data_IF_738943497938
#
_entry.id   IF_738943497938
#
_cell.length_a   1.000
_cell.length_b   1.000
_cell.length_c   1.000
_cell.angle_alpha   90.00
_cell.angle_beta   90.00
_cell.angle_gamma   90.00
#
_symmetry.space_group_name_H-M   'P 1'
#
loop_
_entity.id
_entity.type
_entity.pdbx_description
1 polymer ?
#
# COMPACT_ATOMS: atom_id res chain seq x y z
N UNK A 1 -25.59 34.45 -67.09
CA UNK A 1 -25.66 34.50 -65.54
C UNK A 1 -25.12 33.38 -64.87
N UNK A 2 -23.82 33.11 -64.38
CA UNK A 2 -22.77 32.12 -63.87
C UNK A 2 -23.09 32.24 -62.34
N UNK A 3 -23.57 31.46 -61.81
CA UNK A 3 -23.80 31.36 -60.49
C UNK A 3 -22.74 30.47 -59.63
N UNK A 4 -21.45 31.39 -58.87
CA UNK A 4 -20.44 31.18 -58.20
C UNK A 4 -20.80 30.14 -57.19
N UNK A 5 -20.85 29.29 -57.05
CA UNK A 5 -20.89 28.12 -55.73
C UNK A 5 -19.58 28.66 -54.61
N UNK A 6 -19.81 29.32 -53.75
CA UNK A 6 -18.51 29.14 -52.65
C UNK A 6 -18.29 27.91 -51.37
N UNK A 7 -17.80 27.00 -51.86
CA UNK A 7 -17.78 26.23 -51.37
C UNK A 7 -16.47 26.53 -50.07
N UNK A 8 -17.41 27.06 -48.51
CA UNK A 8 -16.57 27.08 -47.64
C UNK A 8 -16.17 25.79 -47.25
N UNK A 9 -15.08 25.39 -47.31
CA UNK A 9 -14.12 24.43 -46.35
C UNK A 9 -13.96 25.04 -45.09
N UNK A 10 -14.75 24.58 -44.00
CA UNK A 10 -14.71 25.02 -42.53
C UNK A 10 -13.63 23.46 -42.21
N UNK A 11 -12.30 23.89 -41.99
CA UNK A 11 -11.40 23.25 -41.67
C UNK A 11 -11.96 22.55 -40.20
N UNK A 12 -12.20 22.16 -39.88
CA UNK A 12 -12.48 21.37 -38.31
C UNK A 12 -10.91 21.01 -38.18
N UNK A 13 -10.08 21.64 -37.58
CA UNK A 13 -8.75 21.44 -36.68
C UNK A 13 -9.29 20.68 -35.42
N UNK A 14 -9.45 19.79 -35.67
CA UNK A 14 -9.38 18.25 -34.45
C UNK A 14 -7.91 18.40 -34.05
N UNK A 15 -8.16 19.58 -32.68
CA UNK A 15 -7.44 19.22 -31.47
C UNK A 15 -7.08 18.02 -30.76
N UNK A 16 -6.78 16.87 -31.23
CA UNK A 16 -6.54 15.80 -30.31
C UNK A 16 -6.03 16.30 -29.59
N UNK A 17 -7.18 15.95 -28.08
CA UNK A 17 -6.05 15.70 -26.88
C UNK A 17 -5.36 14.82 -26.54
N UNK A 18 -4.05 15.87 -25.79
CA UNK A 18 -2.88 14.50 -26.01
C UNK A 18 -3.22 13.72 -24.74
N UNK A 19 -2.86 11.96 -25.10
CA UNK A 19 -2.79 11.43 -23.73
C UNK A 19 -1.75 10.58 -23.54
N UNK A 20 -1.34 10.31 -22.34
CA UNK A 20 -0.28 9.37 -21.63
C UNK A 20 -1.31 8.23 -21.24
N UNK A 21 -0.92 7.02 -22.01
CA UNK A 21 -1.54 5.56 -21.30
C UNK A 21 -0.50 4.96 -20.14
N UNK A 22 -1.43 4.27 -19.28
CA UNK A 22 -0.78 3.42 -18.63
C UNK A 22 -0.51 2.25 -19.02
N UNK A 23 1.43 2.20 -19.23
CA UNK A 23 1.80 1.37 -20.05
C UNK A 23 1.61 -0.17 -18.90
N UNK A 24 0.96 -1.10 -19.16
CA UNK A 24 0.67 -2.37 -18.52
C UNK A 24 1.98 -3.38 -19.24
N UNK A 25 3.02 -2.88 -20.07
CA UNK A 25 4.31 -3.51 -20.62
C UNK A 25 4.94 -4.83 -19.20
N UNK A 26 5.34 -4.20 -18.20
CA UNK A 26 5.88 -4.94 -17.04
C UNK A 26 5.60 -6.10 -16.85
N UNK A 27 6.39 -7.26 -16.76
CA UNK A 27 6.37 -8.45 -16.38
C UNK A 27 5.50 -8.98 -14.94
N UNK A 28 4.75 -9.42 -15.11
CA UNK A 28 3.80 -9.97 -13.49
C UNK A 28 3.93 -11.30 -13.47
N UNK A 29 4.71 -12.36 -14.41
CA UNK A 29 4.26 -13.59 -13.95
C UNK A 29 4.27 -14.16 -12.74
N UNK A 30 3.85 -14.91 -12.47
CA UNK A 30 3.46 -15.76 -11.37
C UNK A 30 4.85 -16.98 -11.67
N UNK A 31 5.46 -16.90 -10.72
CA UNK A 31 6.79 -17.72 -11.11
C UNK A 31 6.04 -19.55 -10.42
N UNK A 32 5.27 -19.40 -9.81
CA UNK A 32 4.59 -20.85 -9.58
C UNK A 32 3.66 -21.68 -10.22
N UNK A 33 3.04 -20.70 -11.17
CA UNK A 33 2.08 -20.74 -12.27
C UNK A 33 0.65 -21.45 -11.36
N UNK A 34 0.90 -20.67 -9.86
CA UNK A 34 -0.56 -20.97 -8.73
C UNK A 34 -2.06 -20.75 -9.49
N UNK A 35 -2.01 -19.72 -10.38
CA UNK A 35 -3.32 -18.76 -10.53
C UNK A 35 -3.87 -19.60 -12.10
N UNK A 36 -5.27 -19.93 -11.63
CA UNK A 36 -5.98 -20.09 -13.16
C UNK A 36 -6.78 -19.29 -13.92
N UNK A 37 -7.30 -18.12 -12.89
CA UNK A 37 -7.74 -17.32 -13.82
C UNK A 37 -7.79 -16.14 -13.03
N UNK A 38 -7.93 -15.07 -13.62
CA UNK A 38 -8.24 -13.59 -13.28
C UNK A 38 -9.50 -13.06 -13.43
N UNK A 39 -10.45 -12.57 -12.45
CA UNK A 39 -11.76 -11.46 -12.58
C UNK A 39 -10.95 -10.32 -11.89
N UNK A 40 -11.18 -9.25 -13.21
CA UNK A 40 -10.92 -7.66 -12.49
C UNK A 40 -12.60 -7.06 -12.38
N UNK A 41 -12.68 -6.31 -10.98
CA UNK A 41 -13.41 -5.43 -10.90
C UNK A 41 -13.12 -4.27 -10.50
N UNK A 42 -13.77 -3.45 -11.32
CA UNK A 42 -12.97 -1.65 -11.22
C UNK A 42 -14.68 -1.01 -10.40
N UNK A 43 -14.34 -1.19 -9.38
CA UNK A 43 -15.28 -0.04 -8.04
C UNK A 43 -15.36 1.57 -8.16
N UNK A 44 -14.25 1.98 -8.71
CA UNK A 44 -14.05 3.36 -8.92
C UNK A 44 -15.48 3.86 -9.29
N UNK A 45 -15.87 4.81 -8.56
CA UNK A 45 -16.68 5.58 -8.90
C UNK A 45 -17.01 6.54 -10.02
N UNK A 46 -15.69 7.04 -10.21
CA UNK A 46 -14.95 7.85 -11.62
C UNK A 46 -13.75 7.22 -12.08
N UNK A 47 -14.37 6.72 -13.33
CA UNK A 47 -13.18 5.48 -13.86
C UNK A 47 -12.22 6.54 -14.62
N UNK A 48 -12.56 7.80 -14.47
CA UNK A 48 -11.93 8.92 -15.06
C UNK A 48 -9.85 9.05 -14.27
N UNK A 49 -9.19 8.40 -14.64
CA UNK A 49 -7.77 8.76 -14.56
C UNK A 49 -7.43 9.97 -13.63
N UNK A 50 -7.01 10.98 -14.47
CA UNK A 50 -6.94 12.35 -14.67
C UNK A 50 -6.48 12.97 -15.51
N UNK A 51 -6.10 13.72 -15.27
CA UNK A 51 -4.99 15.41 -16.14
C UNK A 51 -3.88 15.77 -15.53
N UNK A 52 -2.98 16.09 -16.55
CA UNK A 52 -1.77 16.45 -16.17
C UNK A 52 -1.46 17.86 -16.86
N UNK A 53 -1.38 18.98 -16.92
CA UNK A 53 -0.78 20.06 -17.27
C UNK A 53 0.80 19.63 -18.16
N UNK A 54 0.62 19.63 -19.41
CA UNK A 54 2.60 19.67 -19.82
C UNK A 54 2.69 21.19 -20.60
N UNK A 55 3.54 22.08 -20.41
CA UNK A 55 3.34 23.23 -20.94
C UNK A 55 2.03 24.01 -20.79
N UNK A 56 1.06 23.96 -22.31
CA UNK A 56 0.02 25.34 -21.95
C UNK A 56 -0.79 23.86 -22.20
N UNK A 57 -0.71 22.52 -23.02
CA UNK A 57 -1.60 21.27 -23.43
C UNK A 57 -1.66 20.35 -22.04
N UNK A 58 -3.28 20.37 -22.15
CA UNK A 58 -3.70 19.07 -20.57
C UNK A 58 -3.65 17.89 -21.55
N UNK A 59 -2.48 16.89 -20.56
CA UNK A 59 -2.64 15.39 -20.75
C UNK A 59 -3.78 14.62 -20.12
N UNK A 60 -4.59 14.15 -21.25
CA UNK A 60 -5.06 13.41 -20.02
C UNK A 60 -4.79 11.86 -19.51
N UNK A 61 -4.51 10.85 -18.91
CA UNK A 61 -4.37 10.05 -18.22
C UNK A 61 -5.35 8.96 -18.35
N UNK A 62 -5.01 7.72 -19.00
CA UNK A 62 -5.83 6.83 -19.60
C UNK A 62 -5.73 5.43 -19.40
N UNK A 63 -6.59 4.25 -19.60
CA UNK A 63 -5.94 3.23 -19.80
C UNK A 63 -6.19 3.14 -21.62
N UNK A 64 -5.79 2.25 -22.60
CA UNK A 64 -5.89 2.09 -23.45
C UNK A 64 -7.03 1.53 -24.20
N UNK A 65 -8.22 0.47 -23.20
CA UNK A 65 -9.62 0.33 -23.39
C UNK A 65 -10.09 1.01 -22.23
N UNK A 66 -10.21 -0.50 -21.36
CA UNK A 66 -10.56 0.36 -19.58
C UNK A 66 -9.88 -0.67 -18.51
N UNK A 67 -9.66 -0.01 -17.50
CA UNK A 67 -9.12 -0.75 -16.33
C UNK A 67 -9.33 -2.48 -15.99
N UNK A 68 -10.30 -2.71 -16.21
CA UNK A 68 -10.55 -3.83 -16.02
C UNK A 68 -10.19 -4.96 -17.31
N UNK A 69 -10.77 -4.59 -18.59
CA UNK A 69 -9.85 -5.30 -19.81
C UNK A 69 -8.24 -5.49 -19.58
N UNK A 70 -7.66 -3.94 -19.59
CA UNK A 70 -6.35 -3.95 -19.77
C UNK A 70 -5.45 -4.70 -18.91
N UNK A 71 -5.95 -4.74 -17.77
CA UNK A 71 -5.25 -5.67 -15.97
C UNK A 71 -5.83 -6.64 -16.78
N UNK A 72 -6.55 -7.34 -17.03
CA UNK A 72 -7.03 -9.16 -17.37
C UNK A 72 -6.24 -9.10 -18.53
N UNK A 73 -6.02 -8.92 -19.32
CA UNK A 73 -5.59 -8.52 -20.87
C UNK A 73 -3.34 -8.81 -20.38
N UNK A 74 -3.14 -7.65 -19.48
CA UNK A 74 -1.71 -7.77 -19.05
C UNK A 74 -1.57 -9.17 -18.37
N UNK A 75 -2.40 -9.52 -17.20
CA UNK A 75 -2.34 -11.17 -16.79
C UNK A 75 -2.05 -11.90 -17.67
N UNK A 76 -2.90 -11.98 -18.21
CA UNK A 76 -3.03 -13.19 -19.57
C UNK A 76 -1.71 -13.56 -19.99
N UNK A 77 -1.12 -12.15 -20.79
CA UNK A 77 -0.07 -12.46 -21.90
C UNK A 77 0.98 -12.82 -20.81
N UNK A 78 1.14 -12.45 -19.09
CA UNK A 78 2.21 -13.15 -19.08
C UNK A 78 2.06 -14.17 -18.28
N UNK A 79 0.90 -15.08 -17.97
CA UNK A 79 0.75 -16.22 -17.85
C UNK A 79 0.05 -16.78 -18.23
N UNK A 80 0.79 -17.38 -19.51
CA UNK A 80 -0.27 -18.51 -20.52
C UNK A 80 -0.11 -20.16 -19.73
N UNK A 81 0.41 -20.18 -18.54
CA UNK A 81 0.61 -21.66 -18.12
C UNK A 81 -0.02 -21.10 -16.64
N UNK A 82 -1.38 -22.07 -16.52
CA UNK A 82 -2.29 -21.80 -15.45
C UNK A 82 -2.35 -22.92 -14.01
N UNK A 83 -2.41 -22.60 -13.13
CA UNK A 83 -2.59 -23.00 -12.08
C UNK A 83 -3.82 -23.38 -11.80
N UNK A 84 -4.84 -23.93 -10.55
CA UNK A 84 -5.95 -24.27 -10.26
C UNK A 84 -6.56 -22.99 -8.79
N UNK A 85 -6.18 -21.96 -8.99
CA UNK A 85 -6.52 -21.27 -7.78
C UNK A 85 -7.57 -19.69 -8.56
N UNK A 86 -8.58 -19.19 -8.36
CA UNK A 86 -9.04 -18.10 -8.95
C UNK A 86 -8.67 -17.03 -8.09
N UNK A 87 -8.34 -15.81 -8.82
CA UNK A 87 -7.85 -14.76 -8.30
C UNK A 87 -9.02 -13.61 -8.40
N UNK A 88 -9.13 -12.69 -7.20
CA UNK A 88 -10.38 -11.08 -8.47
C UNK A 88 -9.29 -10.65 -7.62
N UNK A 89 -9.08 -9.53 -8.71
CA UNK A 89 -8.57 -8.09 -8.22
C UNK A 89 -9.70 -6.82 -8.08
N UNK A 90 -9.54 -6.41 -7.29
CA UNK A 90 -10.35 -5.14 -6.98
C UNK A 90 -9.62 -3.44 -7.17
N UNK A 91 -10.13 -3.24 -8.18
CA UNK A 91 -9.51 -1.25 -8.20
C UNK A 91 -10.60 -0.62 -7.58
N UNK A 92 -10.28 -0.17 -6.52
CA UNK A 92 -11.14 0.68 -5.75
C UNK A 92 -10.92 2.37 -5.78
N UNK A 93 -9.73 2.64 -5.89
CA UNK A 93 -9.42 3.83 -6.45
C UNK A 93 -8.15 4.35 -7.20
N UNK A 94 -8.02 5.03 -8.48
CA UNK A 94 -7.14 5.82 -9.13
C UNK A 94 -7.43 6.65 -9.89
N UNK A 95 -6.31 7.67 -9.04
CA UNK A 95 -6.75 9.19 -9.32
C UNK A 95 -5.05 9.60 -9.81
N UNK A 96 -5.27 10.48 -10.55
CA UNK A 96 -3.56 11.56 -10.94
C UNK A 96 -4.38 12.98 -10.54
N UNK A 97 -3.42 13.74 -10.23
CA UNK A 97 -4.27 15.13 -10.19
C UNK A 97 -3.03 15.49 -9.99
N UNK A 98 -2.92 17.43 -9.71
CA UNK A 98 -1.71 18.04 -10.09
C UNK A 98 -2.47 19.22 -9.32
N UNK A 99 -1.20 19.61 -8.19
CA UNK A 99 -1.21 20.94 -8.18
C UNK A 99 -0.21 22.13 -8.57
N UNK A 100 -0.72 23.05 -8.79
CA UNK A 100 0.42 23.74 -9.84
C UNK A 100 0.51 24.79 -8.54
N UNK A 101 1.83 25.42 -8.63
CA UNK A 101 2.89 26.36 -8.17
C UNK A 101 3.18 27.19 -9.00
N UNK A 102 4.00 28.35 -8.35
CA UNK A 102 3.77 29.31 -9.79
C UNK A 102 4.95 28.75 -10.41
N UNK A 103 6.27 28.29 -10.40
CA UNK A 103 6.89 27.84 -10.53
C UNK A 103 7.23 26.38 -10.71
N UNK A 104 6.34 25.46 -10.41
CA UNK A 104 6.58 24.09 -10.73
C UNK A 104 5.14 23.32 -10.25
N UNK A 105 4.60 22.55 -10.55
CA UNK A 105 3.63 21.65 -10.03
C UNK A 105 4.16 20.56 -9.30
N UNK A 106 3.56 19.65 -8.38
CA UNK A 106 2.92 18.97 -7.85
C UNK A 106 2.20 17.43 -8.12
N UNK A 107 2.62 16.92 -9.08
CA UNK A 107 1.98 15.36 -9.03
C UNK A 107 1.42 14.74 -8.20
N UNK A 108 0.35 14.41 -8.05
CA UNK A 108 -0.42 13.16 -7.10
C UNK A 108 -0.94 12.04 -7.62
N UNK A 109 -0.85 10.90 -7.35
CA UNK A 109 -1.51 9.55 -7.68
C UNK A 109 -1.92 9.22 -6.42
N UNK A 110 -3.12 8.93 -6.33
CA UNK A 110 -3.91 8.08 -5.29
C UNK A 110 -4.21 6.70 -6.25
N UNK A 111 -3.84 5.67 -5.40
CA UNK A 111 -4.04 4.26 -5.57
C UNK A 111 -4.66 3.23 -4.48
N UNK A 112 -5.51 2.53 -5.03
CA UNK A 112 -5.99 1.81 -3.88
C UNK A 112 -6.58 0.42 -4.67
N UNK A 113 -5.91 -0.86 -4.46
CA UNK A 113 -6.37 -1.94 -5.44
C UNK A 113 -6.19 -3.32 -4.22
N UNK A 114 -7.22 -3.74 -4.22
CA UNK A 114 -7.18 -5.30 -3.51
C UNK A 114 -7.06 -6.80 -4.24
N UNK A 115 -6.46 -7.44 -3.81
CA UNK A 115 -6.57 -9.17 -4.17
C UNK A 115 -7.12 -9.92 -3.04
N UNK A 116 -8.02 -11.02 -3.90
CA UNK A 116 -8.52 -12.16 -3.62
C UNK A 116 -8.20 -13.45 -3.94
N UNK A 117 -8.58 -14.48 -3.15
CA UNK A 117 -8.34 -16.19 -4.07
C UNK A 117 -10.20 -15.88 -3.69
N UNK A 118 -10.94 -16.79 -4.53
CA UNK A 118 -12.05 -16.63 -4.96
C UNK A 118 -12.33 -18.42 -4.50
N UNK A 119 -13.06 -18.58 -3.56
CA UNK A 119 -13.10 -20.52 -3.18
C UNK A 119 -14.51 -20.76 -3.05
N UNK A 120 -14.67 -21.70 -3.10
CA UNK A 120 -16.45 -21.96 -2.95
C UNK A 120 -17.28 -21.55 -1.76
N UNK A 121 -16.59 -21.11 -0.21
CA UNK A 121 -17.20 -20.81 0.85
C UNK A 121 -16.92 -18.97 0.79
N UNK A 122 -16.33 -18.29 -0.13
CA UNK A 122 -16.19 -17.02 -0.52
C UNK A 122 -15.05 -16.32 -1.15
N UNK A 123 -14.79 -14.89 -0.71
CA UNK A 123 -13.68 -14.39 -1.10
C UNK A 123 -12.89 -14.14 0.06
N UNK A 124 -11.57 -14.74 -0.22
CA UNK A 124 -10.41 -14.54 0.95
C UNK A 124 -9.52 -13.06 0.59
N UNK A 125 -9.25 -12.57 1.55
CA UNK A 125 -8.35 -11.54 1.29
C UNK A 125 -6.95 -11.69 0.82
N UNK A 126 -6.13 -11.38 0.33
CA UNK A 126 -4.65 -11.71 -0.06
C UNK A 126 -3.94 -10.60 0.14
N UNK A 127 -3.88 -9.17 -0.10
CA UNK A 127 -3.14 -8.46 -0.48
C UNK A 127 -3.76 -7.01 -0.30
N UNK A 128 -3.46 -5.77 -0.68
CA UNK A 128 -3.51 -4.40 -0.72
C UNK A 128 -2.62 -3.87 -0.55
N UNK A 129 -3.09 -2.88 -2.00
CA UNK A 129 -1.69 -1.63 -2.00
C UNK A 129 -2.81 -0.39 -1.60
N UNK A 130 -2.56 0.88 -0.81
CA UNK A 130 -3.52 1.83 -0.12
C UNK A 130 -2.24 3.13 -0.24
N UNK A 131 -2.17 3.77 -1.35
CA UNK A 131 -0.90 4.63 -1.36
C UNK A 131 -1.16 5.95 -2.29
N UNK A 132 -0.66 6.73 -1.84
CA UNK A 132 -0.52 8.69 -2.11
C UNK A 132 1.20 8.75 -2.61
N UNK A 133 1.25 8.82 -3.82
CA UNK A 133 2.63 9.31 -4.58
C UNK A 133 2.88 10.76 -4.72
N UNK A 134 3.46 11.64 -4.34
CA UNK A 134 3.81 13.02 -5.09
C UNK A 134 5.12 13.15 -5.70
N UNK A 135 4.88 13.29 -6.59
CA UNK A 135 6.09 14.03 -7.24
C UNK A 135 6.22 15.78 -7.71
N UNK A 136 7.93 16.27 -7.56
CA UNK A 136 7.81 17.35 -8.05
C UNK A 136 8.03 17.71 -9.42
N UNK A 137 7.97 18.82 -10.45
CA UNK A 137 8.60 18.76 -11.63
C UNK A 137 9.66 18.88 -11.73
N UNK A 138 10.14 19.89 -10.11
CA UNK A 138 11.22 20.13 -10.86
C UNK A 138 12.32 19.30 -10.46
N UNK A 139 11.84 17.86 -9.82
CA UNK A 139 13.08 16.71 -10.20
C UNK A 139 12.70 15.88 -10.88
N UNK A 140 11.39 16.32 -11.55
CA UNK A 140 10.58 15.07 -12.15
C UNK A 140 9.40 15.83 -13.52
N UNK A 141 10.24 16.30 -14.76
CA UNK A 141 10.03 16.52 -15.34
C UNK A 141 8.37 16.33 -16.11
N UNK A 142 8.39 15.15 -16.37
CA UNK A 142 7.27 14.92 -17.48
C UNK A 142 6.32 13.67 -16.22
N UNK A 143 5.48 14.68 -15.71
CA UNK A 143 4.82 14.54 -14.36
C UNK A 143 3.74 13.05 -15.07
N UNK A 144 3.18 13.72 -16.27
CA UNK A 144 2.27 12.28 -16.27
C UNK A 144 2.79 11.08 -16.62
N UNK A 145 3.44 11.31 -18.03
CA UNK A 145 4.62 9.65 -17.95
C UNK A 145 4.72 9.23 -16.10
N UNK A 146 5.30 9.99 -15.78
CA UNK A 146 6.33 9.28 -14.67
C UNK A 146 4.86 8.41 -13.41
N UNK A 147 3.88 9.57 -13.07
CA UNK A 147 2.97 8.71 -12.40
C UNK A 147 1.95 8.03 -13.26
N UNK A 148 2.13 7.97 -14.27
CA UNK A 148 1.60 6.34 -14.92
C UNK A 148 2.24 5.57 -15.06
N UNK A 149 3.36 5.67 -15.27
CA UNK A 149 4.74 4.12 -14.96
C UNK A 149 4.61 4.29 -13.55
N UNK A 150 4.75 5.31 -12.42
CA UNK A 150 4.11 4.49 -11.32
C UNK A 150 3.12 3.94 -10.71
N UNK A 151 1.85 3.83 -11.00
CA UNK A 151 0.58 3.37 -10.97
C UNK A 151 0.95 1.82 -11.64
N UNK A 152 1.40 1.99 -12.86
CA UNK A 152 2.32 0.47 -13.34
C UNK A 152 3.33 -0.27 -12.57
N UNK A 153 3.65 0.30 -11.60
CA UNK A 153 4.85 -0.21 -10.56
C UNK A 153 4.55 -0.82 -9.22
N UNK A 154 3.13 0.03 -9.01
CA UNK A 154 2.85 -0.45 -7.57
C UNK A 154 1.58 -1.72 -8.09
N UNK A 155 1.15 -1.34 -9.51
CA UNK A 155 0.20 -2.96 -9.34
C UNK A 155 1.04 -3.97 -9.93
N UNK A 156 2.21 -3.45 -10.25
CA UNK A 156 2.73 -4.92 -10.53
C UNK A 156 3.05 -5.42 -9.32
N UNK A 157 3.79 -4.52 -8.19
CA UNK A 157 4.31 -4.67 -6.75
C UNK A 157 3.32 -5.66 -6.52
N UNK A 158 1.74 -5.03 -6.36
CA UNK A 158 0.53 -6.14 -5.94
C UNK A 158 0.59 -7.60 -6.50
N UNK A 159 0.62 -7.19 -7.44
CA UNK A 159 0.37 -8.59 -8.10
C UNK A 159 1.44 -9.32 -8.02
N UNK A 160 2.83 -9.55 -7.57
CA UNK A 160 3.78 -10.21 -7.17
C UNK A 160 3.97 -10.40 -5.76
N UNK A 161 3.22 -9.81 -5.09
CA UNK A 161 3.11 -10.07 -3.61
C UNK A 161 2.04 -10.99 -3.21
N UNK A 162 0.77 -10.29 -4.03
CA UNK A 162 -0.55 -11.50 -4.11
C UNK A 162 0.17 -13.19 -4.45
N UNK A 163 1.22 -13.11 -5.42
CA UNK A 163 1.49 -14.51 -6.11
C UNK A 163 2.13 -15.00 -4.66
N UNK A 164 2.71 -14.55 -3.79
CA UNK A 164 3.45 -14.93 -2.28
C UNK A 164 2.54 -15.13 -0.86
N UNK A 165 1.28 -14.56 -1.21
CA UNK A 165 0.44 -13.82 -0.36
C UNK A 165 -0.27 -15.33 0.02
N UNK A 166 -0.42 -15.23 1.28
CA UNK A 166 -1.86 -16.42 2.01
C UNK A 166 -3.13 -15.88 1.87
N UNK A 167 -3.81 -16.54 1.50
CA UNK A 167 -5.28 -15.98 1.71
C UNK A 167 -5.83 -16.09 2.85
N UNK A 168 -6.41 -14.86 3.90
CA UNK A 168 -6.93 -14.86 4.75
C UNK A 168 -8.04 -16.03 5.44
N UNK A 169 -7.93 -16.50 6.59
CA UNK A 169 -8.83 -17.96 7.00
C UNK A 169 -10.18 -17.27 6.54
N UNK A 170 -10.42 -16.01 7.08
CA UNK A 170 -12.11 -15.23 6.61
C UNK A 170 -12.65 -14.90 5.69
N UNK A 171 -13.50 -16.06 5.04
CA UNK A 171 -14.01 -15.51 3.97
C UNK A 171 -15.25 -13.99 3.83
N UNK A 172 -15.34 -13.69 2.57
CA UNK A 172 -16.64 -12.41 2.52
C UNK A 172 -17.15 -13.23 1.40
N UNK A 173 -18.39 -12.21 1.47
CA UNK A 173 -19.72 -12.71 0.32
C UNK A 173 -19.43 -11.69 -0.55
N UNK A 174 -19.30 -12.47 -2.14
CA UNK A 174 -19.20 -11.00 -3.31
C UNK A 174 -20.37 -10.44 -3.00
N UNK A 175 -21.32 -9.96 -2.55
CA UNK A 175 -22.22 -8.26 -1.83
C UNK A 175 -21.55 -7.58 -0.94
N UNK A 176 -20.66 -8.09 -0.10
CA UNK A 176 -19.60 -7.49 0.59
C UNK A 176 -18.22 -6.95 -0.02
N UNK A 177 -17.86 -7.35 -1.38
CA UNK A 177 -17.16 -7.14 -1.60
C UNK A 177 -16.51 -5.61 -1.99
N UNK A 178 -18.15 -4.67 -2.34
CA UNK A 178 -17.79 -3.22 -1.50
C UNK A 178 -17.35 -2.58 -0.76
N UNK A 179 -17.82 -2.98 0.80
CA UNK A 179 -17.50 -2.79 1.64
C UNK A 179 -16.44 -4.12 2.80
N UNK A 180 -15.60 -4.63 1.95
CA UNK A 180 -14.95 -5.82 2.65
C UNK A 180 -13.84 -5.08 3.56
N UNK A 181 -13.68 -4.25 3.60
CA UNK A 181 -12.70 -3.58 4.64
C UNK A 181 -13.40 -3.50 6.12
N UNK A 182 -14.45 -2.91 6.09
CA UNK A 182 -15.45 -3.36 7.40
C UNK A 182 -15.79 -4.48 7.97
N UNK A 183 -16.31 -5.40 6.79
CA UNK A 183 -16.25 -6.50 7.29
C UNK A 183 -15.44 -7.06 7.73
N UNK A 184 -14.09 -7.34 6.74
CA UNK A 184 -12.83 -8.18 7.78
C UNK A 184 -12.34 -7.39 9.04
N UNK A 185 -12.57 -6.33 9.16
CA UNK A 185 -12.25 -5.26 10.19
C UNK A 185 -13.19 -6.23 11.41
N UNK A 186 -14.21 -6.63 11.43
CA UNK A 186 -15.10 -6.80 12.13
C UNK A 186 -14.79 -8.35 13.05
N UNK A 187 -13.80 -9.02 12.03
CA UNK A 187 -13.31 -10.25 12.55
C UNK A 187 -12.12 -10.54 12.66
N UNK A 188 -11.24 -9.09 12.98
CA UNK A 188 -10.04 -9.03 13.34
C UNK A 188 -9.99 -8.92 15.14
N UNK A 189 -9.54 -10.19 15.58
CA UNK A 189 -9.66 -10.77 17.14
C UNK A 189 -8.81 -9.67 17.97
N UNK A 190 -7.81 -9.25 17.44
CA UNK A 190 -7.00 -8.32 18.33
C UNK A 190 -7.77 -6.83 18.81
N UNK A 191 -9.06 -6.52 18.02
CA UNK A 191 -9.57 -4.71 18.13
C UNK A 191 -10.73 -5.49 19.52
N UNK A 192 -11.10 -7.02 19.05
CA UNK A 192 -12.14 -7.37 20.80
C UNK A 192 -11.39 -7.70 21.85
N UNK A 193 -10.57 -8.40 21.37
CA UNK A 193 -9.44 -8.84 22.42
C UNK A 193 -9.39 -7.96 23.87
N UNK A 194 -9.73 -8.24 25.14
CA UNK A 194 -9.37 -7.85 26.66
C UNK A 194 -7.96 -7.96 26.86
N UNK A 195 -7.62 -9.38 26.60
CA UNK A 195 -5.93 -9.76 26.67
C UNK A 195 -5.55 -10.10 25.67
N UNK A 196 -3.97 -9.54 25.95
CA UNK A 196 -3.44 -9.67 24.62
C UNK A 196 -2.58 -11.11 24.94
N UNK A 197 -2.47 -12.26 23.82
CA UNK A 197 -1.80 -12.91 23.66
C UNK A 197 -0.70 -13.19 23.51
N UNK A 198 0.78 -13.34 25.18
CA UNK A 198 2.02 -13.38 24.90
C UNK A 198 2.52 -13.84 23.74
N UNK A 199 3.41 -13.37 23.21
CA UNK A 199 4.89 -14.20 22.29
C UNK A 199 4.87 -13.11 21.13
N UNK A 200 5.45 -13.31 19.86
CA UNK A 200 5.97 -12.62 19.04
C UNK A 200 4.74 -13.08 18.07
N UNK A 201 5.11 -12.11 17.25
CA UNK A 201 3.90 -11.59 15.85
C UNK A 201 4.57 -11.80 14.45
N UNK A 202 5.01 -12.68 13.65
CA UNK A 202 5.42 -12.94 12.64
C UNK A 202 4.91 -11.72 11.41
N UNK A 203 3.60 -11.22 11.34
CA UNK A 203 3.63 -10.15 10.33
C UNK A 203 2.59 -9.54 11.14
N UNK A 204 1.23 -8.64 10.49
CA UNK A 204 0.45 -7.58 10.51
C UNK A 204 -0.88 -8.15 10.66
N UNK A 205 -1.22 -9.81 9.91
CA UNK A 205 -1.76 -10.43 9.93
C UNK A 205 -2.02 -11.60 11.17
N UNK A 206 -0.60 -12.01 11.57
CA UNK A 206 -0.66 -13.01 12.84
C UNK A 206 -1.36 -11.65 14.12
N UNK A 207 -0.79 -10.62 14.24
CA UNK A 207 -0.62 -9.40 14.90
C UNK A 207 -2.24 -9.42 15.50
N UNK A 208 -2.72 -8.71 14.29
CA UNK A 208 -4.66 -8.71 13.78
C UNK A 208 -5.66 -9.67 13.69
N UNK A 209 -4.76 -10.86 14.03
CA UNK A 209 -6.22 -12.12 14.12
C UNK A 209 -5.26 -12.65 15.69
N UNK A 210 -4.82 -12.22 16.06
CA UNK A 210 -3.88 -12.49 17.72
C UNK A 210 -3.66 -13.89 17.96
N UNK A 211 -2.78 -14.51 16.46
CA UNK A 211 -2.30 -15.13 16.92
C UNK A 211 -0.66 -15.19 16.83
N UNK A 212 -0.28 -15.64 17.84
CA UNK A 212 1.27 -15.13 17.98
C UNK A 212 1.85 -16.55 17.61
N UNK A 213 3.06 -16.10 16.98
CA UNK A 213 4.24 -17.57 16.64
C UNK A 213 4.31 -18.43 17.49
N UNK A 214 4.18 -19.90 17.52
CA UNK A 214 3.81 -21.02 18.40
C UNK A 214 5.32 -21.52 18.65
N UNK A 215 5.43 -21.69 20.20
CA UNK A 215 6.66 -22.24 20.75
C UNK A 215 7.97 -21.17 20.80
N UNK A 216 7.88 -19.69 20.77
CA UNK A 216 8.61 -18.89 20.80
C UNK A 216 8.40 -18.50 22.62
N UNK A 217 9.41 -17.90 23.14
CA UNK A 217 9.61 -17.61 24.37
C UNK A 217 10.53 -16.29 24.33
N UNK A 218 10.38 -15.16 24.87
CA UNK A 218 10.85 -13.43 24.89
C UNK A 218 12.33 -13.47 25.53
N UNK A 219 13.13 -13.28 25.45
CA UNK A 219 14.01 -13.09 26.36
C UNK A 219 14.51 -11.32 26.54
N UNK A 220 15.05 -10.88 27.79
CA UNK A 220 14.97 -9.95 27.97
C UNK A 220 16.47 -9.59 28.36
N UNK A 221 16.93 -8.63 28.14
CA UNK A 221 18.22 -7.69 28.75
C UNK A 221 18.47 -7.35 30.25
N UNK A 222 19.44 -7.56 31.01
CA UNK A 222 19.21 -7.01 31.87
C UNK A 222 18.77 -5.86 32.52
N UNK A 223 18.61 -4.77 31.43
CA UNK A 223 17.99 -3.62 31.56
C UNK A 223 16.32 -4.00 31.38
N UNK A 224 15.74 -5.44 31.33
CA UNK A 224 14.79 -5.42 30.99
C UNK A 224 13.81 -5.53 29.13
N UNK A 225 15.02 -5.17 28.39
CA UNK A 225 14.31 -4.84 27.06
C UNK A 225 14.22 -6.34 26.66
N UNK A 226 13.75 -6.80 26.04
CA UNK A 226 13.47 -7.76 24.72
C UNK A 226 14.03 -7.45 23.86
N UNK A 227 15.03 -8.59 23.62
CA UNK A 227 15.86 -8.62 22.59
C UNK A 227 16.07 -9.68 21.64
N UNK A 228 15.43 -10.77 21.82
CA UNK A 228 15.73 -11.57 21.30
C UNK A 228 13.87 -12.70 21.42
N UNK A 229 13.64 -13.75 20.68
CA UNK A 229 12.80 -14.42 20.19
C UNK A 229 13.42 -15.84 20.73
N UNK A 230 12.81 -17.03 21.45
CA UNK A 230 13.74 -18.63 21.46
C UNK A 230 12.90 -19.66 21.38
N UNK A 231 13.46 -20.00 20.21
CA UNK A 231 12.48 -21.67 19.81
C UNK A 231 13.39 -22.52 19.63
N UNK A 232 12.75 -23.09 21.25
CA UNK A 232 14.31 -24.53 20.96
C UNK A 232 15.61 -24.08 21.09
N UNK A 233 16.61 -24.23 20.31
CA UNK A 233 17.58 -23.54 20.21
C UNK A 233 18.41 -22.39 19.81
N UNK A 234 17.24 -21.95 18.94
CA UNK A 234 17.22 -21.18 17.68
C UNK A 234 16.94 -19.53 18.25
N UNK A 235 17.55 -18.73 18.11
CA UNK A 235 17.91 -17.85 18.69
C UNK A 235 17.22 -16.29 17.51
N UNK A 236 16.16 -15.99 17.33
CA UNK A 236 15.83 -15.01 16.42
C UNK A 236 15.67 -13.60 17.08
N UNK A 237 16.30 -12.54 16.74
CA UNK A 237 16.15 -11.22 17.11
C UNK A 237 14.48 -10.80 17.15
N UNK A 238 14.52 -9.92 18.19
CA UNK A 238 13.26 -9.43 18.59
C UNK A 238 12.65 -8.40 16.99
N UNK A 239 13.62 -8.15 16.21
CA UNK A 239 13.17 -7.11 15.22
C UNK A 239 12.88 -7.93 13.87
N UNK A 240 13.30 -8.56 13.78
CA UNK A 240 12.45 -9.81 12.65
C UNK A 240 10.86 -10.26 12.62
N UNK A 241 10.20 -9.50 14.00
CA UNK A 241 9.24 -9.86 14.19
C UNK A 241 7.85 -8.13 13.75
N UNK A 242 7.08 -8.75 13.54
CA UNK A 242 6.00 -7.41 13.37
C UNK A 242 5.85 -6.64 14.37
N UNK A 243 5.61 -7.37 15.43
CA UNK A 243 5.25 -7.27 16.80
C UNK A 243 5.10 -8.50 17.93
N UNK A 244 4.97 -8.04 19.28
CA UNK A 244 5.04 -8.82 20.26
C UNK A 244 4.44 -8.24 21.40
N UNK A 245 4.27 -9.42 22.41
CA UNK A 245 3.68 -8.96 23.61
C UNK A 245 4.36 -9.59 24.55
N UNK A 246 4.77 -8.63 25.86
CA UNK A 246 5.16 -8.97 26.52
C UNK A 246 4.76 -8.24 27.97
N UNK A 247 4.39 -9.73 28.93
CA UNK A 247 3.92 -8.79 30.44
C UNK A 247 2.38 -8.43 30.06
N UNK A 248 1.84 -8.66 29.09
CA UNK A 248 0.39 -8.18 28.65
C UNK A 248 0.36 -7.04 27.73
N UNK A 249 1.88 -6.39 27.50
CA UNK A 249 1.89 -5.15 26.60
C UNK A 249 2.34 -5.11 25.06
N UNK A 250 1.46 -5.06 24.23
CA UNK A 250 2.14 -5.28 22.94
C UNK A 250 2.67 -3.80 22.31
N UNK A 251 3.71 -4.55 21.52
CA UNK A 251 5.03 -3.81 21.22
C UNK A 251 5.31 -4.03 19.83
N UNK A 252 5.28 -2.60 18.98
CA UNK A 252 5.57 -2.77 17.63
C UNK A 252 6.75 -2.46 17.20
N UNK A 253 7.87 -3.30 16.30
CA UNK A 253 9.04 -2.88 16.02
C UNK A 253 9.44 -1.60 15.19
N UNK A 254 10.06 -0.85 15.38
CA UNK A 254 10.37 0.30 14.43
C UNK A 254 11.10 0.40 14.09
N UNK A 255 12.17 1.35 13.40
CA UNK A 255 13.36 1.22 12.99
C UNK A 255 14.18 2.13 13.85
N UNK A 256 13.53 2.67 15.25
CA UNK A 256 14.71 2.85 16.31
C UNK A 256 14.84 2.07 17.31
N UNK A 257 14.13 0.87 17.48
CA UNK A 257 13.69 -0.06 18.33
C UNK A 257 12.53 -0.81 18.24
N UNK A 258 11.63 -0.40 19.46
CA UNK A 258 10.27 -0.66 19.43
C UNK A 258 9.39 0.10 20.25
N UNK A 259 7.79 0.37 20.33
CA UNK A 259 7.09 1.62 20.75
C UNK A 259 6.07 0.08 21.49
N UNK A 260 5.38 1.16 22.33
CA UNK A 260 4.11 0.44 22.73
C UNK A 260 3.07 0.43 21.74
N UNK A 261 2.11 -0.02 21.78
CA UNK A 261 1.28 -0.17 20.76
C UNK A 261 -0.29 0.07 21.55
N UNK A 262 -1.14 0.80 21.02
CA UNK A 262 -2.74 1.31 21.96
C UNK A 262 -3.62 0.47 21.13
N UNK A 263 -4.87 0.63 21.94
CA UNK A 263 -6.15 0.53 21.15
C UNK A 263 -6.86 1.86 21.52
N UNK A 264 -8.19 2.08 20.45
CA UNK A 264 -8.94 3.20 21.02
C UNK A 264 -10.06 2.98 20.16
N UNK A 265 -11.22 3.12 19.65
CA UNK A 265 -12.48 2.60 19.11
C UNK A 265 -12.20 2.99 17.37
N UNK A 266 -11.23 4.06 17.08
CA UNK A 266 -10.79 3.94 16.12
C UNK A 266 -9.32 2.74 15.24
N UNK A 267 -8.98 2.15 15.98
CA UNK A 267 -8.24 1.20 15.91
C UNK A 267 -6.65 0.63 16.52
N UNK A 268 -6.36 0.19 16.12
CA UNK A 268 -4.39 -0.24 16.60
C UNK A 268 -3.75 0.93 16.49
N UNK A 269 -3.07 1.60 17.23
CA UNK A 269 -2.25 2.93 17.06
C UNK A 269 -0.55 2.84 17.65
N UNK A 270 0.04 3.59 17.72
CA UNK A 270 1.37 3.99 18.17
C UNK A 270 1.61 5.24 18.60
N UNK A 271 1.89 5.98 19.62
CA UNK A 271 2.36 7.50 19.64
C UNK A 271 4.12 7.45 19.47
N UNK A 272 4.50 7.86 18.55
CA UNK A 272 5.63 8.48 17.60
C UNK A 272 6.13 9.39 17.01
N UNK A 273 6.77 10.20 17.14
CA UNK A 273 7.78 11.31 16.15
C UNK A 273 7.73 10.69 14.48
N UNK A 274 8.43 11.91 14.05
CA UNK A 274 8.76 11.78 12.61
C UNK A 274 10.05 11.11 12.86
N UNK A 275 11.11 11.12 13.73
CA UNK A 275 12.53 10.64 13.53
C UNK A 275 12.41 9.49 13.97
N UNK A 276 11.47 8.97 15.03
CA UNK A 276 11.23 7.71 15.28
C UNK A 276 10.99 6.48 13.99
N UNK A 277 10.23 7.19 13.54
CA UNK A 277 9.92 6.09 12.49
C UNK A 277 10.24 6.66 10.99
N UNK A 278 11.29 7.81 10.79
CA UNK A 278 11.74 8.11 9.35
C UNK A 278 12.82 8.88 10.26
N UNK A 279 14.03 7.79 10.46
CA UNK A 279 15.68 8.42 11.08
C UNK A 279 16.17 8.86 9.92
N UNK A 280 16.86 9.94 10.06
CA UNK A 280 17.43 10.40 8.81
C UNK A 280 18.78 9.60 8.28
N UNK A 281 18.77 8.77 7.66
CA UNK A 281 19.96 8.45 6.99
C UNK A 281 20.86 9.31 6.45
N UNK A 282 21.89 9.55 6.62
CA UNK A 282 22.86 10.07 5.92
C UNK A 282 23.27 10.17 4.06
N UNK A 283 22.37 9.17 3.42
CA UNK A 283 22.35 9.22 2.10
C UNK A 283 21.02 8.87 1.66
N UNK A 284 21.00 9.62 0.73
CA UNK A 284 19.97 10.14 -0.64
C UNK A 284 18.30 10.23 -0.16
N UNK A 285 18.37 11.25 -0.36
CA UNK A 285 16.81 12.04 -0.25
C UNK A 285 15.98 11.43 -1.14
N UNK A 286 15.42 10.43 0.01
CA UNK A 286 14.10 9.83 -0.49
C UNK A 286 13.00 10.95 -0.39
N UNK A 287 12.68 11.52 -1.39
CA UNK A 287 11.00 12.50 -0.84
C UNK A 287 10.03 11.18 0.07
N UNK A 288 9.87 11.21 0.52
CA UNK A 288 8.74 10.18 1.28
C UNK A 288 7.51 11.19 0.96
N UNK A 289 6.69 10.48 -0.13
CA UNK A 289 5.37 11.64 -0.12
C UNK A 289 4.43 11.10 1.51
N UNK A 290 4.45 12.23 2.12
CA UNK A 290 3.45 11.52 3.17
C UNK A 290 2.06 12.38 2.60
N UNK A 291 1.31 11.08 2.45
CA UNK A 291 -0.29 11.23 2.02
C UNK A 291 -1.31 10.45 3.14
N UNK A 292 -2.17 10.91 3.78
CA UNK A 292 -2.93 10.07 3.78
C UNK A 292 -3.29 8.55 3.37
N UNK A 293 -2.62 7.72 3.77
CA UNK A 293 -2.67 6.07 3.04
C UNK A 293 -1.00 5.91 3.09
N UNK A 294 -1.23 4.98 3.58
CA UNK A 294 -0.05 4.06 3.12
C UNK A 294 1.36 4.28 2.68
N UNK A 295 2.38 4.38 3.87
CA UNK A 295 3.76 4.61 3.20
C UNK A 295 4.42 3.26 2.44
N UNK A 296 3.89 3.03 1.49
CA UNK A 296 5.02 2.01 0.01
C UNK A 296 6.29 2.58 0.13
N UNK A 297 7.09 2.52 1.28
CA UNK A 297 8.08 2.41 0.79
C UNK A 297 9.39 1.05 1.94
N UNK A 298 9.64 -0.12 1.38
CA UNK A 298 10.57 -0.75 1.76
C UNK A 298 12.04 0.57 2.14
N UNK A 299 11.68 0.79 3.49
CA UNK A 299 13.21 0.87 3.59
C UNK A 299 14.40 -0.18 3.54
N UNK A 300 14.93 -0.38 2.48
CA UNK A 300 15.50 -1.50 2.17
C UNK A 300 17.40 -1.44 2.92
N UNK A 301 17.50 -2.02 3.86
CA UNK A 301 18.68 -2.11 5.00
C UNK A 301 19.39 -1.47 4.50
N UNK A 302 19.39 -0.05 5.98
CA UNK A 302 20.39 0.28 6.44
C UNK A 302 20.23 -0.57 8.18
N UNK A 303 21.42 -1.36 8.15
CA UNK A 303 21.86 -1.43 9.36
C UNK A 303 22.08 -0.55 10.02
N UNK A 304 21.34 -0.13 10.61
CA UNK A 304 21.54 1.09 11.93
C UNK A 304 22.03 0.38 13.06
N UNK A 305 23.12 0.13 13.51
CA UNK A 305 23.26 -0.06 14.82
C UNK A 305 22.73 1.15 16.08
N UNK A 306 21.66 0.74 16.04
CA UNK A 306 20.99 1.75 17.39
C UNK A 306 21.01 1.14 18.42
N UNK A 307 22.01 1.01 19.59
CA UNK A 307 22.07 1.04 20.77
C UNK A 307 20.71 0.90 21.32
N UNK A 308 19.89 0.27 21.40
CA UNK A 308 18.19 0.62 22.24
C UNK A 308 18.67 1.20 23.57
N UNK A 309 17.65 2.39 23.60
CA UNK A 309 17.59 2.94 24.86
C UNK A 309 16.15 2.93 25.26
N UNK A 310 15.52 2.51 26.23
CA UNK A 310 14.38 3.26 27.13
C UNK A 310 14.51 4.38 27.43
N UNK A 311 14.52 5.51 26.57
CA UNK A 311 14.11 6.59 26.63
C UNK A 311 12.83 6.45 27.51
N UNK A 312 12.73 6.72 28.66
CA UNK A 312 11.21 7.20 28.90
C UNK A 312 11.07 8.61 28.10
N UNK A 313 9.62 8.54 27.32
CA UNK A 313 9.35 9.49 26.46
C UNK A 313 8.49 10.67 27.50
N UNK A 314 9.44 11.92 27.40
CA UNK A 314 8.74 13.00 28.15
C UNK A 314 8.31 13.84 27.02
N UNK A 315 8.12 13.25 25.84
CA UNK A 315 7.22 13.59 24.81
C UNK A 315 6.38 13.13 24.49
N UNK A 316 5.54 12.66 24.29
CA UNK A 316 4.13 12.07 23.20
C UNK A 316 4.19 12.22 21.89
N UNK A 317 4.43 11.72 21.03
CA UNK A 317 4.53 11.78 19.83
C UNK A 317 2.50 12.26 19.20
N UNK A 318 2.49 12.56 18.74
CA UNK A 318 1.11 11.88 17.73
C UNK A 318 0.67 10.60 17.23
N UNK A 319 -0.89 9.92 17.47
CA UNK A 319 -1.25 9.08 17.02
C UNK A 319 -0.99 8.45 15.72
N UNK A 320 -0.31 7.40 15.91
CA UNK A 320 0.19 6.57 13.90
C UNK A 320 -0.62 5.62 14.27
N UNK A 321 -1.90 5.43 13.46
CA UNK A 321 -2.82 4.11 13.84
C UNK A 321 -1.78 3.21 12.21
N UNK A 322 -2.10 1.91 12.39
CA UNK A 322 -1.36 1.09 12.20
C UNK A 322 -2.75 0.15 10.80
N UNK A 323 -2.59 0.09 9.93
CA UNK A 323 -3.73 -0.22 8.62
C UNK A 323 -3.60 -1.45 9.11
N UNK A 324 -4.83 -2.41 9.17
CA UNK A 324 -4.85 -3.90 9.29
C UNK A 324 -4.74 -4.83 8.17
N UNK A 325 -5.24 -4.35 6.88
CA UNK A 325 -4.86 -5.08 5.80
C UNK A 325 -3.54 -4.94 4.73
N UNK A 326 -2.53 -3.86 5.46
CA UNK A 326 -1.15 -3.61 5.03
C UNK A 326 0.11 -3.95 6.09
N UNK A 327 -0.31 -3.53 7.50
CA UNK A 327 0.36 -3.58 8.19
C UNK A 327 1.36 -2.23 8.46
N UNK A 328 0.79 -1.21 7.47
CA UNK A 328 1.34 0.14 6.95
C UNK A 328 1.01 0.92 7.88
N UNK A 329 1.68 2.79 8.14
CA UNK A 329 1.50 3.10 9.03
C UNK A 329 0.20 4.16 8.87
N UNK A 330 -1.01 4.56 9.37
CA UNK A 330 -1.82 5.35 8.72
C UNK A 330 -1.28 6.98 9.34
N UNK A 331 -0.53 8.07 8.33
CA UNK A 331 0.01 8.86 9.42
C UNK A 331 -1.01 10.41 9.26
N UNK A 332 -1.28 11.24 10.15
CA UNK A 332 -1.92 12.07 10.10
C UNK A 332 -1.62 13.52 9.28
N UNK A 333 -2.02 14.01 9.03
CA UNK A 333 -2.03 14.80 7.72
C UNK A 333 -0.68 15.71 8.17
N UNK A 334 -1.00 16.27 9.40
CA UNK A 334 0.40 17.53 9.66
C UNK A 334 1.35 16.45 10.49
N UNK A 335 1.33 15.17 10.49
CA UNK A 335 2.63 14.19 10.65
C UNK A 335 4.25 15.05 10.39
N UNK A 336 4.88 15.45 11.28
CA UNK A 336 6.15 15.88 10.70
C UNK A 336 6.39 17.17 10.67
N UNK A 337 5.17 17.93 10.98
CA UNK A 337 5.33 19.40 10.63
C UNK A 337 5.38 20.16 11.72
N UNK A 338 6.73 20.83 12.12
CA UNK A 338 6.74 21.74 13.30
C UNK A 338 5.84 22.86 13.54
N UNK A 339 4.57 23.05 14.79
CA UNK A 339 4.05 23.92 15.02
C UNK A 339 5.40 25.17 15.10
#
# INVERSE_FOLDING_TARGET
MKKTLFFLLFSIVLFGQKTETIDLSKSIKDSKNSIKSLTVIDQRADQEVGMIMYHKDEVKIIFENNASKDIQDWFYKYNPVRGNNDMVFVLENLKISEDRKEKYSIGKLELRASTFSKKEDGYHFIDRKDTIVTVSSRITPYLAQNLARKATLILTDLFKESYKGMPWEFSIQESDLPNYASVLKEQLSILKANELKEGVYKDYYSFFTHTPEPGFTLQANDKGLVTKAVKGEDKTGIRHFYAFVHNGIAYKNIPVGYTEIFKDENGVFIEVTKAELFPETTTSAVTIGIGAGGLVGGVIGAVIDVSFSNKKKNTLGPKVYLDPFTGNYLLPEDFGKTK
#
